data_IF_143369268220
#
_entry.id   IF_143369268220
#
_cell.length_a   1.000
_cell.length_b   1.000
_cell.length_c   1.000
_cell.angle_alpha   90.00
_cell.angle_beta   90.00
_cell.angle_gamma   90.00
#
_symmetry.space_group_name_H-M   'P 1'
#
loop_
_entity.id
_entity.type
_entity.pdbx_description
1 polymer ?
#
# COMPACT_ATOMS: atom_id res chain seq x y z
N UNK A 1 20.85 -22.66 0.19
CA UNK A 1 20.36 -22.17 -1.60
C UNK A 1 18.76 -22.97 -1.54
N UNK A 2 18.14 -24.14 -0.85
CA UNK A 2 16.67 -23.98 -1.04
C UNK A 2 15.92 -23.19 -0.33
N UNK A 3 16.50 -22.61 0.52
CA UNK A 3 15.74 -21.41 1.51
C UNK A 3 15.22 -20.29 0.72
N UNK A 4 16.63 -19.66 0.22
CA UNK A 4 16.52 -18.31 -0.18
C UNK A 4 15.37 -18.71 -1.28
N UNK A 5 15.30 -19.40 -2.02
CA UNK A 5 14.48 -19.76 -3.31
C UNK A 5 13.29 -19.55 -2.30
N UNK A 6 13.12 -20.41 -1.75
CA UNK A 6 11.28 -20.15 -0.71
C UNK A 6 11.28 -18.85 -0.28
N UNK A 7 12.11 -18.20 0.42
CA UNK A 7 11.87 -16.66 0.88
C UNK A 7 11.39 -15.93 -0.38
N UNK A 8 12.18 -15.94 -1.22
CA UNK A 8 11.50 -14.80 -2.68
C UNK A 8 10.11 -15.54 -3.01
N UNK A 9 9.88 -16.16 -3.13
CA UNK A 9 8.40 -16.90 -3.42
C UNK A 9 7.74 -16.40 -2.28
N UNK A 10 7.98 -16.90 -1.25
CA UNK A 10 7.16 -15.85 -0.13
C UNK A 10 7.00 -14.61 -0.10
N UNK A 11 8.02 -14.26 -0.55
CA UNK A 11 8.18 -12.36 -0.39
C UNK A 11 7.26 -11.78 -1.60
N UNK A 12 7.33 -12.77 -3.05
CA UNK A 12 6.45 -12.53 -4.26
C UNK A 12 4.50 -12.88 -3.90
N UNK A 13 4.64 -13.96 -3.22
CA UNK A 13 3.42 -14.19 -2.76
C UNK A 13 2.50 -13.20 -1.94
N UNK A 14 3.42 -12.50 -1.04
CA UNK A 14 2.79 -11.49 -0.13
C UNK A 14 2.32 -10.23 -0.94
N UNK A 15 3.72 -10.10 -2.37
CA UNK A 15 3.32 -8.70 -2.73
C UNK A 15 2.23 -8.68 -3.34
N UNK A 16 1.89 -10.06 -4.59
CA UNK A 16 0.63 -10.29 -5.50
C UNK A 16 -0.30 -10.44 -4.29
N UNK A 17 -0.34 -10.98 -3.08
CA UNK A 17 -1.61 -10.66 -2.25
C UNK A 17 -2.19 -8.99 -1.76
N UNK A 18 -1.22 -8.32 -1.58
CA UNK A 18 -1.02 -6.77 -1.56
C UNK A 18 -1.43 -5.95 -2.65
N UNK A 19 -1.07 -6.24 -3.58
CA UNK A 19 -1.46 -5.92 -5.24
C UNK A 19 -3.31 -6.13 -5.07
N UNK A 20 -3.33 -7.43 -4.75
CA UNK A 20 -5.24 -7.94 -5.13
C UNK A 20 -5.60 -7.01 -4.12
N UNK A 21 -5.37 -6.48 -3.00
CA UNK A 21 -5.79 -6.05 -1.62
C UNK A 21 -5.97 -4.39 -2.44
N UNK A 22 -5.02 -3.93 -2.78
CA UNK A 22 -4.85 -2.60 -3.10
C UNK A 22 -5.88 -2.23 -4.41
N UNK A 23 -6.28 -3.19 -5.31
CA UNK A 23 -6.86 -2.72 -6.76
C UNK A 23 -8.62 -3.27 -5.97
N UNK A 24 -8.84 -3.91 -5.03
CA UNK A 24 -10.42 -3.41 -4.86
C UNK A 24 -10.94 -2.27 -4.39
N UNK A 25 -11.98 -2.05 -4.80
CA UNK A 25 -12.96 -1.02 -5.27
C UNK A 25 -12.70 -0.14 -3.45
N UNK A 26 -12.91 -1.62 -2.31
CA UNK A 26 -12.81 -1.36 -1.17
C UNK A 26 -11.97 -2.16 -0.34
N UNK A 27 -10.82 -1.73 -0.30
CA UNK A 27 -9.54 -2.32 0.48
C UNK A 27 -9.81 -2.44 1.56
N UNK A 28 -9.24 -3.90 2.58
CA UNK A 28 -9.63 -4.37 3.92
C UNK A 28 -8.34 -3.47 4.34
N UNK A 29 -8.25 -2.71 5.26
CA UNK A 29 -7.48 -2.02 5.93
C UNK A 29 -6.27 -3.00 6.67
N UNK A 30 -7.29 -3.81 7.48
CA UNK A 30 -6.32 -4.93 8.44
C UNK A 30 -5.82 -6.11 7.59
N UNK A 31 -6.66 -6.47 6.40
CA UNK A 31 -5.30 -7.30 6.10
C UNK A 31 -4.51 -6.39 5.29
N UNK A 32 -4.50 -5.36 4.80
CA UNK A 32 -3.58 -4.58 4.02
C UNK A 32 -2.43 -4.53 5.50
N UNK A 33 -2.80 -3.96 6.61
CA UNK A 33 -2.11 -3.80 7.19
C UNK A 33 -0.93 -5.60 7.89
N UNK A 34 -2.13 -6.21 7.86
CA UNK A 34 -1.16 -7.60 8.34
C UNK A 34 -0.13 -8.53 7.34
N UNK A 35 -0.12 -7.62 5.76
CA UNK A 35 0.38 -8.26 4.85
C UNK A 35 1.79 -7.16 5.19
N UNK A 36 1.70 -6.33 5.68
CA UNK A 36 2.83 -5.09 5.47
C UNK A 36 3.67 -5.92 6.83
N UNK A 37 2.84 -6.50 7.60
CA UNK A 37 3.74 -7.03 9.11
C UNK A 37 4.02 -8.41 9.08
N UNK A 38 3.81 -9.23 7.78
CA UNK A 38 4.33 -10.69 7.32
C UNK A 38 4.81 -9.92 6.77
N UNK A 39 5.38 -9.14 5.56
CA UNK A 39 6.48 -8.68 5.00
C UNK A 39 7.35 -8.18 5.65
N UNK A 40 7.30 -7.81 6.70
CA UNK A 40 8.69 -7.21 7.47
C UNK A 40 9.39 -7.81 8.39
N UNK A 41 8.37 -8.91 8.52
CA UNK A 41 9.39 -9.70 9.36
C UNK A 41 9.76 -10.78 8.84
N UNK A 42 9.42 -11.09 7.13
CA UNK A 42 10.07 -11.56 6.59
C UNK A 42 11.66 -11.11 5.90
N UNK A 43 11.68 -9.62 5.69
CA UNK A 43 13.00 -8.79 5.12
C UNK A 43 13.71 -9.32 6.15
N UNK A 44 13.37 -9.35 7.69
CA UNK A 44 14.13 -9.00 8.91
C UNK A 44 14.67 -10.45 8.80
N UNK A 45 14.16 -11.48 8.08
CA UNK A 45 14.33 -12.69 8.61
C UNK A 45 15.62 -12.83 7.46
N UNK A 46 15.21 -12.37 6.09
CA UNK A 46 16.16 -12.33 5.02
C UNK A 46 17.34 -11.28 5.38
N UNK A 47 17.68 -9.96 6.03
CA UNK A 47 18.42 -9.60 6.05
C UNK A 47 19.50 -10.13 6.75
N UNK A 48 18.97 -11.30 8.13
CA UNK A 48 20.34 -11.91 8.80
C UNK A 48 20.93 -12.80 7.71
N UNK A 49 20.29 -13.50 6.68
CA UNK A 49 20.91 -14.30 5.69
C UNK A 49 21.88 -13.20 4.93
N UNK A 50 23.50 -13.99 4.58
CA UNK A 50 24.24 -13.68 4.13
C UNK A 50 23.78 -14.22 2.53
N UNK A 51 22.57 -14.02 2.12
CA UNK A 51 21.76 -14.50 0.92
C UNK A 51 23.09 -14.73 0.11
N UNK A 52 23.90 -13.37 -0.76
CA UNK A 52 24.42 -13.26 -1.93
C UNK A 52 25.87 -14.22 -1.85
N UNK A 53 26.34 -14.23 0.15
CA UNK A 53 27.45 -15.04 0.18
C UNK A 53 27.47 -16.72 -0.11
N UNK A 54 25.81 -16.75 -0.37
CA UNK A 54 26.05 -18.73 -0.17
C UNK A 54 25.23 -18.91 -1.86
N UNK A 55 25.16 -17.59 -2.18
CA UNK A 55 24.75 -17.71 -3.82
C UNK A 55 25.88 -17.97 -5.08
N UNK A 56 27.37 -17.77 -3.83
CA UNK A 56 28.56 -17.79 -4.67
C UNK A 56 28.92 -19.32 -4.52
N UNK A 57 28.48 -19.80 -3.25
CA UNK A 57 29.07 -21.21 -3.26
C UNK A 57 28.61 -22.40 -3.59
N UNK A 58 27.86 -22.20 -4.86
CA UNK A 58 27.22 -23.33 -5.67
C UNK A 58 27.89 -23.69 -6.85
N UNK A 59 28.18 -25.17 -7.00
CA UNK A 59 28.61 -25.40 -8.30
C UNK A 59 27.56 -25.20 -9.55
N UNK A 60 26.68 -24.71 -9.46
CA UNK A 60 25.32 -24.63 -10.02
C UNK A 60 25.04 -23.08 -10.35
N UNK A 61 25.91 -21.92 -9.83
CA UNK A 61 25.61 -21.01 -9.52
C UNK A 61 25.09 -20.01 -10.84
N UNK A 62 25.07 -20.63 -11.67
CA UNK A 62 24.83 -18.86 -12.74
C UNK A 62 23.12 -19.48 -13.35
N UNK A 63 22.77 -20.70 -13.47
CA UNK A 63 21.56 -20.84 -13.28
C UNK A 63 20.17 -20.81 -12.14
N UNK A 64 21.31 -20.49 -11.08
CA UNK A 64 20.06 -20.48 -9.37
C UNK A 64 20.29 -18.72 -9.60
N UNK A 65 21.38 -18.57 -9.63
CA UNK A 65 21.66 -16.88 -10.03
C UNK A 65 20.63 -16.35 -11.02
N UNK A 66 20.68 -16.73 -12.22
CA UNK A 66 20.15 -16.16 -12.79
C UNK A 66 18.19 -16.32 -12.41
N UNK A 67 17.75 -17.31 -12.29
CA UNK A 67 16.54 -17.93 -10.94
C UNK A 67 16.12 -16.44 -10.23
N UNK A 68 17.44 -16.55 -9.13
CA UNK A 68 17.39 -15.65 -8.37
C UNK A 68 16.71 -14.22 -8.71
N UNK A 69 17.35 -13.37 -9.62
CA UNK A 69 17.79 -12.05 -10.22
C UNK A 69 16.16 -11.92 -10.63
N UNK A 70 15.29 -13.27 -11.82
CA UNK A 70 14.05 -13.09 -12.34
C UNK A 70 13.06 -13.16 -11.35
N UNK A 71 13.59 -13.43 -9.81
CA UNK A 71 12.17 -13.33 -9.28
C UNK A 71 12.72 -11.97 -8.43
N UNK A 72 13.74 -12.06 -8.35
CA UNK A 72 14.15 -10.69 -7.65
C UNK A 72 13.64 -9.35 -8.21
N UNK A 73 13.97 -9.40 -9.67
CA UNK A 73 13.26 -8.13 -10.40
C UNK A 73 12.11 -7.98 -10.57
N UNK A 74 11.04 -9.43 -10.42
CA UNK A 74 9.17 -9.53 -10.47
C UNK A 74 9.22 -9.18 -9.01
N UNK A 75 10.06 -8.62 -7.84
CA UNK A 75 9.80 -8.47 -6.49
C UNK A 75 9.96 -7.12 -6.55
N UNK A 76 10.80 -6.43 -7.24
CA UNK A 76 11.18 -5.17 -7.22
C UNK A 76 9.85 -4.37 -7.90
N UNK A 77 9.51 -4.95 -9.15
CA UNK A 77 8.56 -4.18 -9.78
C UNK A 77 7.07 -4.33 -9.31
N UNK A 78 6.80 -5.35 -8.80
CA UNK A 78 5.80 -5.57 -7.55
C UNK A 78 5.40 -4.69 -6.67
N UNK A 79 6.54 -4.57 -6.08
CA UNK A 79 6.53 -3.50 -4.86
C UNK A 79 6.94 -2.32 -5.31
N UNK A 80 6.72 -1.73 -5.99
CA UNK A 80 7.11 -0.34 -6.79
C UNK A 80 5.53 -0.22 -7.19
N UNK A 81 4.75 -0.60 -8.10
CA UNK A 81 3.65 -1.50 -8.33
C UNK A 81 2.39 -1.08 -7.27
N UNK A 82 2.67 -1.64 -6.13
CA UNK A 82 1.96 -1.40 -4.93
C UNK A 82 2.08 -0.75 -3.96
N UNK A 83 3.37 0.48 -4.01
CA UNK A 83 3.42 1.75 -3.69
C UNK A 83 2.70 2.77 -4.69
N UNK A 84 2.62 2.42 -6.00
CA UNK A 84 1.77 4.06 -6.53
C UNK A 84 0.56 3.96 -6.49
N UNK A 85 -0.04 2.26 -6.31
CA UNK A 85 -1.44 1.76 -5.59
C UNK A 85 -1.92 2.17 -4.15
N UNK A 86 -1.15 2.82 -3.63
CA UNK A 86 -1.11 3.02 -2.20
C UNK A 86 -1.52 4.39 -2.35
N UNK A 87 0.15 4.89 -3.01
CA UNK A 87 -0.32 6.60 -2.89
C UNK A 87 -1.50 6.79 -3.40
N UNK A 88 -1.87 6.30 -4.22
CA UNK A 88 -2.86 6.79 -5.58
C UNK A 88 -4.59 6.81 -4.50
N UNK A 89 -4.57 5.29 -3.80
CA UNK A 89 -5.39 5.14 -2.83
C UNK A 89 -5.36 6.68 -1.81
N UNK A 90 -4.08 6.49 -0.93
CA UNK A 90 -4.21 8.02 -0.01
C UNK A 90 -4.43 8.93 -0.78
N UNK A 91 -4.13 9.46 -2.38
CA UNK A 91 -4.40 10.93 -2.81
C UNK A 91 -6.40 10.95 -2.68
N UNK A 92 -7.11 9.88 -3.30
CA UNK A 92 -8.59 9.83 -2.96
C UNK A 92 -8.97 10.08 -1.93
N UNK A 93 -8.50 9.23 -0.67
CA UNK A 93 -8.56 9.53 0.85
C UNK A 93 -8.92 10.88 1.20
N UNK A 94 -7.52 12.06 0.74
CA UNK A 94 -7.47 13.18 1.70
C UNK A 94 -8.26 14.09 0.35
N UNK A 95 -8.48 13.96 -0.63
CA UNK A 95 -9.45 14.58 -1.44
C UNK A 95 -11.12 14.16 -0.85
N UNK A 96 -11.42 13.08 -0.67
CA UNK A 96 -12.81 12.74 0.00
C UNK A 96 -12.83 13.36 1.16
N UNK A 97 -11.71 13.58 2.08
CA UNK A 97 -11.56 14.00 3.43
C UNK A 97 -11.88 15.99 3.42
N UNK A 98 -11.15 16.34 2.14
CA UNK A 98 -11.06 17.78 2.09
C UNK A 98 -12.89 18.25 1.54
N UNK A 99 -13.73 17.47 0.78
CA UNK A 99 -14.64 17.12 0.42
C UNK A 99 -15.59 17.36 1.32
N UNK A 100 -15.65 16.78 2.14
CA UNK A 100 -16.64 16.48 3.18
C UNK A 100 -16.36 17.14 4.22
N UNK A 101 -15.20 18.39 4.59
CA UNK A 101 -14.94 19.01 5.43
C UNK A 101 -15.52 20.28 4.85
N UNK A 102 -15.30 20.25 3.41
CA UNK A 102 -16.39 21.93 2.91
C UNK A 102 -17.55 21.74 3.01
N UNK A 103 -18.12 20.06 3.00
CA UNK A 103 -19.84 20.41 2.93
C UNK A 103 -20.35 20.30 4.06
N UNK A 104 -19.16 19.91 5.37
CA UNK A 104 -20.15 20.27 6.59
C UNK A 104 -19.80 21.56 6.92
N UNK A 105 -18.61 22.33 6.38
CA UNK A 105 -18.53 23.89 6.58
C UNK A 105 -19.64 24.69 6.01
N UNK A 106 -20.29 24.48 4.72
CA UNK A 106 -21.45 24.86 4.18
C UNK A 106 -22.57 24.37 4.24
N UNK A 107 -22.60 23.50 5.38
CA UNK A 107 -23.94 23.04 5.91
C UNK A 107 -23.65 24.13 6.89
N UNK A 108 -22.68 23.84 8.04
CA UNK A 108 -22.47 24.84 9.35
C UNK A 108 -23.20 26.59 8.82
N UNK A 109 -22.56 27.36 7.73
CA UNK A 109 -22.71 28.02 7.43
C UNK A 109 -24.53 28.30 7.20
N UNK A 110 -24.87 27.57 6.27
CA UNK A 110 -26.20 27.07 5.60
C UNK A 110 -27.15 27.56 6.94
N UNK A 111 -26.79 26.64 8.21
CA UNK A 111 -27.54 26.52 9.09
C UNK A 111 -27.95 27.64 10.16
N UNK A 112 -26.27 28.57 10.50
CA UNK A 112 -26.15 29.78 10.55
C UNK A 112 -27.21 31.16 9.70
N UNK A 113 -27.21 30.63 8.98
CA UNK A 113 -27.71 31.67 8.09
C UNK A 113 -29.42 31.52 8.26
N UNK A 114 -29.95 30.40 8.00
CA UNK A 114 -31.22 29.61 8.55
C UNK A 114 -31.74 30.67 10.33
N UNK A 115 -30.63 30.27 10.76
CA UNK A 115 -31.14 30.70 12.42
C UNK A 115 -30.49 32.58 12.55
N UNK A 116 -30.71 33.21 11.45
CA UNK A 116 -31.09 34.97 11.44
C UNK A 116 -31.63 35.05 10.29
N UNK A 117 -32.89 34.81 10.15
CA UNK A 117 -33.87 35.47 9.96
C UNK A 117 -33.38 37.14 9.89
N UNK A 118 -32.93 37.73 8.90
CA UNK A 118 -32.70 38.91 9.42
C UNK A 118 -34.40 39.45 9.16
N UNK A 119 -35.11 40.09 10.29
CA UNK A 119 -36.03 40.82 10.16
C UNK A 119 -36.12 42.17 8.75
N UNK A 120 -36.67 41.40 7.86
CA UNK A 120 -36.77 42.12 6.70
C UNK A 120 -38.36 43.24 7.29
N UNK A 121 -37.89 44.28 8.08
CA UNK A 121 -38.19 45.40 8.30
C UNK A 121 -38.94 45.91 6.82
N UNK A 122 -40.48 45.46 6.84
CA UNK A 122 -41.01 45.96 6.03
C UNK A 122 -42.00 46.79 6.74
N UNK A 123 -41.19 48.52 6.29
CA UNK A 123 -41.54 49.64 6.30
C UNK A 123 -43.09 50.15 5.22
N UNK A 124 -43.84 50.05 5.68
CA UNK A 124 -45.12 50.71 4.59
C UNK A 124 -45.64 51.76 5.65
#
# INVERSE_FOLDING_TARGET
>A
MRAVHSYYRQLLALAEELNKQLKREAPDQQVIADLFKKRKELRKKTKNFALEAEIAKSDNAAQSREKHLKLFKKLEILNQNNQKLAEEKIAALKKDLAQTKAEKENNAKFMQGVKNPRLIDFEG
#
